data_IF_362185653692
#
_entry.id   IF_362185653692
#
_cell.length_a   1.000
_cell.length_b   1.000
_cell.length_c   1.000
_cell.angle_alpha   90.00
_cell.angle_beta   90.00
_cell.angle_gamma   90.00
#
_symmetry.space_group_name_H-M   'P 1'
#
loop_
_entity.id
_entity.type
_entity.pdbx_description
1 polymer ?
#
# COMPACT_ATOMS: atom_id res chain seq x y z
N UNK A 1 -108.81 100.77 21.04
CA UNK A 1 -110.10 99.94 21.00
C UNK A 1 -110.44 99.31 22.89
N UNK A 2 -111.28 100.04 23.41
CA UNK A 2 -111.23 99.85 24.43
C UNK A 2 -112.08 98.98 25.00
N UNK A 3 -110.82 98.60 26.22
CA UNK A 3 -111.28 97.48 27.11
C UNK A 3 -111.72 98.31 29.07
N UNK A 4 -112.52 97.86 28.94
CA UNK A 4 -112.94 98.88 30.45
C UNK A 4 -112.33 98.85 32.09
N UNK A 5 -112.00 99.70 32.67
CA UNK A 5 -111.42 100.01 33.64
C UNK A 5 -112.91 100.24 34.27
N UNK A 6 -112.91 99.46 35.81
CA UNK A 6 -113.73 99.02 37.07
C UNK A 6 -115.31 99.31 36.89
N UNK A 7 -115.71 98.19 37.70
CA UNK A 7 -117.21 97.99 38.04
C UNK A 7 -118.47 98.81 37.66
N UNK A 8 -118.08 99.69 37.85
CA UNK A 8 -119.11 100.82 38.06
C UNK A 8 -119.80 101.46 36.94
N UNK A 9 -119.13 101.45 35.69
CA UNK A 9 -119.70 102.06 34.24
C UNK A 9 -120.82 100.74 33.90
N UNK A 10 -122.41 101.34 34.03
CA UNK A 10 -123.18 100.64 33.82
C UNK A 10 -124.06 101.72 32.53
N UNK A 11 -124.23 100.86 31.83
CA UNK A 11 -124.75 101.50 30.70
C UNK A 11 -125.82 102.08 30.75
N UNK A 12 -126.12 103.54 29.93
CA UNK A 12 -126.89 104.45 30.61
C UNK A 12 -128.88 104.10 29.81
N UNK A 13 -128.56 103.02 28.80
CA UNK A 13 -129.71 102.60 27.82
C UNK A 13 -129.95 101.29 29.04
N UNK A 14 -129.24 100.48 29.80
CA UNK A 14 -129.79 98.93 29.91
C UNK A 14 -131.17 99.18 31.16
N UNK A 15 -131.17 100.62 31.86
CA UNK A 15 -132.42 100.68 33.25
C UNK A 15 -133.73 101.90 32.15
N UNK A 16 -133.55 101.81 30.88
CA UNK A 16 -135.01 102.00 30.03
C UNK A 16 -135.29 101.59 29.48
N UNK A 17 -135.34 99.89 29.06
CA UNK A 17 -135.77 98.97 28.79
C UNK A 17 -136.82 98.08 29.85
N UNK A 18 -136.46 98.44 31.13
CA UNK A 18 -137.20 97.57 32.40
C UNK A 18 -138.05 97.98 32.52
N UNK A 19 -138.52 99.54 32.67
CA UNK A 19 -140.12 100.23 32.82
C UNK A 19 -141.16 99.90 32.20
N UNK A 20 -141.38 98.52 32.42
CA UNK A 20 -143.27 98.01 31.34
C UNK A 20 -143.23 97.00 31.02
N UNK A 21 -142.27 95.87 31.38
CA UNK A 21 -142.67 94.44 30.96
C UNK A 21 -143.10 93.32 32.75
N UNK A 22 -144.15 93.08 33.00
CA UNK A 22 -143.87 92.01 34.04
C UNK A 22 -142.90 90.94 33.70
N UNK A 23 -142.06 90.35 34.21
CA UNK A 23 -140.72 89.44 33.86
C UNK A 23 -142.04 87.73 34.44
N UNK A 24 -142.54 87.02 33.52
CA UNK A 24 -143.18 86.03 33.46
C UNK A 24 -142.01 85.08 34.56
N UNK A 25 -142.04 84.77 35.79
CA UNK A 25 -141.27 84.02 36.38
C UNK A 25 -141.69 82.57 36.16
N UNK A 26 -141.09 82.17 35.29
CA UNK A 26 -141.16 80.18 35.17
C UNK A 26 -139.47 80.55 34.76
N UNK A 27 -138.89 80.58 35.96
CA UNK A 27 -137.40 80.17 35.36
C UNK A 27 -137.63 78.54 36.07
N UNK A 28 -137.91 77.53 35.30
CA UNK A 28 -137.12 76.05 35.97
C UNK A 28 -136.09 75.70 36.58
N UNK A 29 -136.05 75.67 37.65
CA UNK A 29 -135.04 75.81 38.70
C UNK A 29 -133.97 74.19 38.07
N UNK A 30 -134.74 73.67 37.36
CA UNK A 30 -134.02 72.51 36.86
C UNK A 30 -133.45 72.46 35.82
N UNK A 31 -133.92 73.58 34.44
CA UNK A 31 -133.11 73.55 33.57
C UNK A 31 -131.78 74.65 34.03
N UNK A 32 -132.63 75.53 34.82
CA UNK A 32 -130.90 76.25 35.41
C UNK A 32 -129.96 75.87 36.74
N UNK A 33 -130.34 74.68 37.23
CA UNK A 33 -129.46 73.79 38.29
C UNK A 33 -128.58 72.87 36.64
N UNK A 34 -129.58 72.67 35.75
CA UNK A 34 -128.05 72.10 34.58
C UNK A 34 -127.49 72.86 34.00
N UNK A 35 -128.03 74.11 33.49
CA UNK A 35 -127.29 74.43 33.17
C UNK A 35 -126.07 75.34 33.69
N UNK A 36 -126.48 76.02 35.28
CA UNK A 36 -125.09 75.58 36.10
C UNK A 36 -124.14 74.84 36.05
N UNK A 37 -124.84 73.74 36.43
CA UNK A 37 -124.28 72.28 36.42
C UNK A 37 -122.73 72.01 35.27
N UNK A 38 -124.00 72.84 33.96
CA UNK A 38 -122.97 72.40 32.85
C UNK A 38 -121.91 73.83 32.57
N UNK A 39 -121.84 74.99 32.85
CA UNK A 39 -121.17 75.86 33.35
C UNK A 39 -120.00 75.56 34.48
N UNK A 40 -120.45 75.21 35.45
CA UNK A 40 -119.82 74.43 36.71
C UNK A 40 -118.79 73.22 36.00
N UNK A 41 -119.14 72.03 35.33
CA UNK A 41 -118.30 71.57 34.36
C UNK A 41 -117.41 72.03 33.54
N UNK A 42 -117.92 72.48 32.35
CA UNK A 42 -116.59 73.71 31.39
C UNK A 42 -116.02 74.71 31.92
N UNK A 43 -116.32 75.11 33.15
CA UNK A 43 -115.28 75.81 34.39
C UNK A 43 -114.32 74.90 34.55
N UNK A 44 -115.00 73.34 35.06
CA UNK A 44 -114.02 72.47 35.78
C UNK A 44 -113.03 72.32 34.61
N UNK A 45 -113.66 71.96 33.65
CA UNK A 45 -112.62 70.86 32.30
C UNK A 45 -111.85 72.17 31.64
N UNK A 46 -112.43 73.62 31.51
CA UNK A 46 -111.54 74.49 31.13
C UNK A 46 -110.19 74.91 32.20
N UNK A 47 -110.37 74.50 33.83
CA UNK A 47 -109.74 74.96 34.30
C UNK A 47 -108.53 73.51 34.51
N UNK A 48 -109.06 72.42 34.34
CA UNK A 48 -108.42 71.31 34.35
C UNK A 48 -106.79 71.39 32.78
N UNK A 49 -108.19 71.88 31.55
CA UNK A 49 -107.06 72.07 30.18
C UNK A 49 -105.66 73.32 30.50
N UNK A 50 -106.23 74.27 31.39
CA UNK A 50 -105.47 75.20 32.50
C UNK A 50 -104.27 74.77 32.60
N UNK A 51 -104.54 74.12 33.55
CA UNK A 51 -103.42 73.46 34.34
C UNK A 51 -102.42 72.42 33.78
N UNK A 52 -103.10 71.36 32.50
CA UNK A 52 -102.44 70.88 31.78
C UNK A 52 -101.75 71.66 31.11
N UNK A 53 -102.22 73.50 30.24
CA UNK A 53 -101.36 73.84 29.48
C UNK A 53 -100.50 74.45 30.41
N UNK A 54 -100.57 74.57 31.90
CA UNK A 54 -99.34 75.11 32.89
C UNK A 54 -98.14 74.08 32.96
N UNK A 55 -98.86 72.97 32.63
CA UNK A 55 -97.86 71.51 33.17
C UNK A 55 -96.96 71.39 32.12
N UNK A 56 -97.53 71.65 30.63
CA UNK A 56 -97.16 71.32 29.65
C UNK A 56 -96.01 72.48 29.43
N UNK A 57 -96.57 73.65 29.87
CA UNK A 57 -95.30 74.98 29.36
C UNK A 57 -94.07 74.85 31.16
N UNK A 58 -94.47 74.68 31.85
CA UNK A 58 -93.65 74.56 32.52
C UNK A 58 -92.33 73.08 32.44
N UNK A 59 -93.06 71.96 31.98
CA UNK A 59 -92.11 71.00 30.97
C UNK A 59 -91.07 71.08 30.26
N UNK A 60 -92.05 72.28 28.95
CA UNK A 60 -91.04 72.96 28.27
C UNK A 60 -89.86 73.58 28.74
N UNK A 61 -90.23 74.31 29.40
CA UNK A 61 -89.30 75.41 30.20
C UNK A 61 -88.17 74.63 30.53
N UNK A 62 -88.40 73.52 31.58
CA UNK A 62 -87.24 72.61 32.30
C UNK A 62 -86.65 71.52 30.86
N UNK A 63 -86.82 71.37 29.99
CA UNK A 63 -86.41 70.87 28.92
C UNK A 63 -85.83 71.91 27.96
N UNK A 64 -86.01 72.81 27.92
CA UNK A 64 -84.96 74.15 27.17
C UNK A 64 -84.42 73.95 27.91
N UNK A 65 -84.12 73.95 29.62
CA UNK A 65 -83.12 74.27 30.55
C UNK A 65 -82.17 73.57 29.80
N UNK A 66 -82.50 71.75 30.00
CA UNK A 66 -81.85 70.79 30.02
C UNK A 66 -80.75 71.00 28.38
N UNK A 67 -81.78 71.57 27.80
CA UNK A 67 -80.93 71.41 26.48
C UNK A 67 -80.16 72.22 26.16
N UNK A 68 -80.33 73.57 26.76
CA UNK A 68 -79.18 74.94 27.06
C UNK A 68 -78.21 74.06 27.58
N UNK A 69 -77.98 73.63 28.53
CA UNK A 69 -76.78 73.00 29.18
C UNK A 69 -76.03 71.82 28.67
N UNK A 70 -77.05 71.13 28.27
CA UNK A 70 -76.23 70.08 27.21
C UNK A 70 -75.38 70.68 25.84
N UNK A 71 -76.41 71.37 25.00
CA UNK A 71 -75.84 72.35 24.32
C UNK A 71 -74.90 73.06 24.90
N UNK A 72 -74.59 73.51 25.94
CA UNK A 72 -73.03 74.36 26.45
C UNK A 72 -72.22 73.15 26.79
N UNK A 73 -72.26 72.23 27.42
CA UNK A 73 -71.93 71.00 27.40
C UNK A 73 -70.96 70.58 26.32
N UNK A 74 -71.52 70.35 25.11
CA UNK A 74 -71.32 70.15 23.96
C UNK A 74 -69.95 70.99 23.17
N UNK A 75 -70.50 72.37 23.41
CA UNK A 75 -69.67 73.40 22.98
C UNK A 75 -68.30 73.64 23.57
N UNK A 76 -68.64 73.59 24.37
CA UNK A 76 -67.54 73.15 25.78
C UNK A 76 -66.34 71.92 25.73
N UNK A 77 -67.06 71.16 25.46
CA UNK A 77 -66.41 69.83 24.85
C UNK A 77 -65.54 69.58 23.40
N UNK A 78 -66.55 70.48 22.21
CA UNK A 78 -65.81 70.63 21.01
C UNK A 78 -64.76 71.59 21.14
N UNK A 79 -64.78 72.51 21.79
CA UNK A 79 -63.73 73.80 22.30
C UNK A 79 -62.31 73.08 22.78
N UNK A 80 -62.72 71.84 23.95
CA UNK A 80 -61.64 71.22 24.44
C UNK A 80 -61.02 70.25 23.28
N UNK A 81 -61.67 69.53 22.69
CA UNK A 81 -60.78 68.81 21.53
C UNK A 81 -60.57 68.98 20.79
N UNK A 82 -60.90 70.34 19.80
CA UNK A 82 -60.01 71.38 18.87
C UNK A 82 -58.58 71.94 19.81
N UNK A 83 -58.47 72.08 20.87
CA UNK A 83 -57.19 72.83 21.57
C UNK A 83 -56.85 71.71 21.89
N UNK A 84 -57.16 70.02 22.87
CA UNK A 84 -56.58 69.42 22.66
C UNK A 84 -56.14 68.11 21.40
N UNK A 85 -56.25 68.50 19.86
CA UNK A 85 -56.06 68.22 18.95
C UNK A 85 -54.81 69.48 18.45
N UNK A 86 -55.43 70.44 18.49
CA UNK A 86 -54.38 71.29 18.25
C UNK A 86 -52.64 71.00 18.56
N UNK A 87 -52.68 71.26 20.39
CA UNK A 87 -51.86 70.73 21.41
C UNK A 87 -51.03 69.15 20.32
N UNK A 88 -51.45 68.21 20.81
CA UNK A 88 -51.18 66.81 20.00
C UNK A 88 -50.67 67.07 19.05
N UNK A 89 -50.82 67.75 17.38
CA UNK A 89 -50.41 68.21 16.67
C UNK A 89 -49.32 68.75 16.52
N UNK A 90 -49.08 70.25 17.42
CA UNK A 90 -48.41 70.61 18.42
C UNK A 90 -46.88 69.76 18.45
N UNK A 91 -47.39 68.93 19.23
CA UNK A 91 -46.33 67.80 20.24
C UNK A 91 -45.63 67.14 19.05
N UNK A 92 -46.72 66.41 18.10
CA UNK A 92 -46.20 65.68 17.07
C UNK A 92 -45.40 66.26 15.89
N UNK A 93 -45.67 67.46 15.82
CA UNK A 93 -44.86 68.26 15.01
C UNK A 93 -43.68 68.55 15.48
N UNK A 94 -43.34 68.96 16.85
CA UNK A 94 -42.21 69.31 17.29
C UNK A 94 -41.01 67.67 17.68
N UNK A 95 -41.84 66.75 17.59
CA UNK A 95 -41.05 65.55 17.62
C UNK A 95 -40.50 64.82 16.27
N UNK A 96 -41.52 65.12 15.26
CA UNK A 96 -41.63 64.53 13.86
C UNK A 96 -40.26 65.83 13.07
N UNK A 97 -40.01 66.91 13.39
CA UNK A 97 -39.33 67.91 13.39
C UNK A 97 -37.64 67.63 14.48
N UNK A 98 -37.74 67.30 15.62
CA UNK A 98 -36.53 66.73 16.24
C UNK A 98 -36.15 65.19 15.60
N UNK A 99 -36.78 64.42 15.26
CA UNK A 99 -36.45 63.15 14.53
C UNK A 99 -35.81 63.55 12.99
N UNK A 100 -36.11 64.66 12.39
CA UNK A 100 -35.70 64.87 11.06
C UNK A 100 -34.20 65.47 11.12
N UNK A 101 -34.43 66.20 11.97
CA UNK A 101 -33.05 67.20 12.72
C UNK A 101 -32.02 65.96 13.33
N UNK A 102 -32.19 64.63 14.12
CA UNK A 102 -31.40 63.86 14.06
C UNK A 102 -31.53 62.92 12.99
N UNK A 103 -32.09 62.65 12.45
CA UNK A 103 -31.92 62.09 11.07
C UNK A 103 -30.86 63.01 9.74
N UNK A 104 -30.97 63.94 10.13
CA UNK A 104 -29.74 65.14 9.44
C UNK A 104 -28.29 64.37 9.68
N UNK A 105 -28.44 64.71 10.99
CA UNK A 105 -27.09 64.37 12.07
C UNK A 105 -26.58 63.42 11.99
N UNK A 106 -27.45 62.31 11.64
CA UNK A 106 -26.87 60.81 11.45
C UNK A 106 -26.79 60.52 9.96
N UNK A 107 -27.27 61.17 8.93
CA UNK A 107 -26.45 60.76 7.52
C UNK A 107 -25.35 61.84 7.67
N UNK A 108 -25.32 63.01 7.72
CA UNK A 108 -24.42 63.54 7.64
C UNK A 108 -23.04 62.97 8.30
N UNK A 109 -23.06 62.59 9.91
CA UNK A 109 -22.05 61.80 10.12
C UNK A 109 -21.56 60.19 9.22
N UNK A 110 -22.65 59.45 8.49
CA UNK A 110 -22.48 58.42 8.10
C UNK A 110 -21.87 58.88 6.54
N UNK A 111 -22.23 59.67 5.98
CA UNK A 111 -21.37 60.07 4.95
C UNK A 111 -19.80 60.37 5.21
N UNK A 112 -19.37 60.74 6.27
CA UNK A 112 -18.28 61.19 7.26
C UNK A 112 -17.43 60.25 6.89
N UNK A 113 -18.51 58.85 7.76
CA UNK A 113 -17.89 57.55 8.04
C UNK A 113 -17.26 56.97 6.75
N UNK A 114 -18.21 56.75 5.77
CA UNK A 114 -17.93 56.52 4.28
C UNK A 114 -16.74 56.91 3.76
N UNK A 115 -16.44 58.47 3.99
CA UNK A 115 -15.10 59.18 2.87
C UNK A 115 -13.92 58.55 4.10
N UNK A 116 -14.46 58.63 5.32
CA UNK A 116 -13.16 58.21 6.09
C UNK A 116 -12.74 56.40 5.61
N UNK A 117 -14.15 55.73 5.59
CA UNK A 117 -13.71 54.41 4.95
C UNK A 117 -12.96 54.19 3.92
N UNK A 118 -13.26 55.32 2.91
CA UNK A 118 -12.81 55.03 1.16
C UNK A 118 -11.40 55.37 0.88
N UNK A 119 -10.80 56.71 2.13
CA UNK A 119 -9.85 56.84 2.15
C UNK A 119 -8.74 55.89 3.29
N UNK A 120 -8.86 54.79 4.04
CA UNK A 120 -8.72 54.34 4.65
C UNK A 120 -8.48 52.95 3.50
N UNK A 121 -9.62 52.28 2.58
CA UNK A 121 -9.18 51.49 1.37
C UNK A 121 -8.41 51.79 0.52
N UNK A 122 -8.42 53.13 0.27
CA UNK A 122 -7.39 53.60 -0.59
C UNK A 122 -5.85 53.38 -0.65
N UNK A 123 -5.97 53.72 0.62
CA UNK A 123 -4.60 53.71 1.55
C UNK A 123 -3.68 52.34 1.61
N UNK A 124 -4.82 51.73 2.06
CA UNK A 124 -4.38 50.63 2.58
C UNK A 124 -4.14 49.63 0.83
N UNK A 125 -5.00 49.82 -0.24
CA UNK A 125 -4.67 49.46 -1.22
C UNK A 125 -3.22 50.10 -2.17
N UNK A 126 -2.99 51.27 -1.69
CA UNK A 126 -1.78 51.65 -1.84
C UNK A 126 -0.61 51.23 -1.16
N UNK A 127 -0.58 50.54 0.23
CA UNK A 127 0.54 49.96 0.74
C UNK A 127 0.42 48.60 0.32
N UNK A 128 -0.83 48.20 0.01
CA UNK A 128 -0.30 46.50 -0.68
C UNK A 128 0.04 46.31 -2.14
N UNK A 129 -0.49 47.68 -3.15
CA UNK A 129 0.60 47.89 -3.65
C UNK A 129 2.03 47.66 -3.87
N UNK A 130 2.21 48.92 -2.85
CA UNK A 130 3.96 49.28 -2.85
C UNK A 130 4.43 47.95 -2.19
N UNK A 131 3.88 47.24 -1.15
CA UNK A 131 4.48 46.00 -0.96
C UNK A 131 4.83 45.09 -2.05
N UNK A 132 3.97 44.35 -3.16
CA UNK A 132 3.39 44.12 -4.14
C UNK A 132 4.58 44.42 -5.13
N UNK A 133 4.89 45.61 -4.96
CA UNK A 133 5.93 46.24 -5.77
C UNK A 133 7.22 45.76 -5.06
N UNK A 134 7.43 46.02 -4.08
CA UNK A 134 8.89 45.97 -3.19
C UNK A 134 9.23 44.61 -3.05
N UNK A 135 8.08 42.92 -3.10
CA UNK A 135 8.50 41.95 -3.72
C UNK A 135 8.85 41.76 -4.78
N UNK A 136 8.36 42.05 -5.78
CA UNK A 136 9.15 41.60 -7.02
C UNK A 136 10.26 42.58 -7.24
N UNK A 137 10.25 43.58 -6.24
CA UNK A 137 11.95 44.25 -6.62
C UNK A 137 12.98 43.20 -6.11
N UNK A 138 12.51 42.69 -4.92
CA UNK A 138 13.45 41.87 -4.10
C UNK A 138 13.56 40.47 -5.04
N UNK A 139 12.31 40.11 -5.48
CA UNK A 139 12.70 39.33 -6.54
C UNK A 139 13.86 39.24 -7.86
N UNK A 140 13.97 40.02 -8.02
CA UNK A 140 14.62 40.76 -9.26
C UNK A 140 16.15 41.30 -8.63
N UNK A 141 16.54 41.60 -6.97
CA UNK A 141 17.55 42.05 -6.60
C UNK A 141 18.10 39.99 -6.17
N UNK A 142 17.27 39.29 -5.76
CA UNK A 142 17.80 38.07 -5.78
C UNK A 142 18.56 37.37 -6.33
N UNK A 143 17.93 37.46 -8.12
CA UNK A 143 18.39 36.95 -9.64
C UNK A 143 19.52 37.74 -9.51
N UNK A 144 19.43 39.10 -9.62
CA UNK A 144 21.02 39.45 -9.47
C UNK A 144 22.29 39.22 -8.97
N UNK A 145 21.54 39.07 -7.48
CA UNK A 145 23.01 38.40 -6.65
C UNK A 145 23.04 36.86 -6.81
N UNK A 146 22.53 36.40 -7.81
CA UNK A 146 22.52 34.92 -7.76
C UNK A 146 23.98 34.65 -9.16
N UNK A 147 22.98 36.18 -10.13
CA UNK A 147 24.13 36.29 -11.31
C UNK A 147 25.75 36.91 -11.28
N UNK A 148 25.53 37.37 -9.78
CA UNK A 148 26.75 38.20 -9.39
C UNK A 148 28.00 37.13 -9.07
N UNK A 149 29.38 38.34 -9.10
CA UNK A 149 30.28 37.15 -8.66
C UNK A 149 30.25 36.60 -7.39
N UNK A 150 30.99 35.43 -6.93
CA UNK A 150 30.79 34.37 -5.79
C UNK A 150 31.12 35.64 -4.57
N UNK A 151 32.39 36.27 -4.81
CA UNK A 151 32.69 37.54 -3.25
C UNK A 151 31.26 38.77 -3.54
N UNK A 152 30.78 38.93 -4.30
CA UNK A 152 29.70 39.64 -3.91
C UNK A 152 28.27 38.94 -3.13
N UNK A 153 27.97 38.00 -3.64
CA UNK A 153 26.83 36.98 -2.61
C UNK A 153 27.34 36.82 -1.96
N UNK A 154 28.57 36.27 -1.05
CA UNK A 154 29.21 36.08 0.08
C UNK A 154 28.41 37.16 1.34
N UNK A 155 28.77 38.55 0.64
CA UNK A 155 28.40 39.79 1.38
C UNK A 155 27.05 40.14 1.54
N UNK A 156 26.24 39.86 0.36
CA UNK A 156 24.65 40.31 0.19
C UNK A 156 23.88 39.35 0.22
N UNK A 157 24.42 38.01 0.37
CA UNK A 157 22.75 37.06 0.46
C UNK A 157 22.22 37.25 2.06
N UNK A 158 22.93 37.47 2.95
CA UNK A 158 22.04 37.53 3.73
C UNK A 158 21.21 38.46 4.22
N UNK A 159 21.96 39.77 3.42
CA UNK A 159 21.08 40.76 3.68
C UNK A 159 19.46 40.55 2.75
N UNK A 160 19.76 39.69 2.03
CA UNK A 160 18.74 39.61 0.58
C UNK A 160 17.64 38.49 1.64
N UNK A 161 18.44 37.45 2.27
CA UNK A 161 17.43 36.66 3.09
C UNK A 161 16.60 37.22 4.24
N UNK A 162 16.95 38.19 4.74
CA UNK A 162 16.36 38.66 5.95
C UNK A 162 15.20 39.90 5.38
N UNK A 163 15.58 40.30 4.49
CA UNK A 163 14.58 41.12 3.58
C UNK A 163 13.38 40.58 3.26
N UNK A 164 13.70 39.25 2.73
CA UNK A 164 12.41 38.77 2.21
C UNK A 164 11.47 38.00 3.37
N UNK A 165 12.03 37.17 4.28
CA UNK A 165 11.44 37.17 5.36
C UNK A 165 10.71 38.30 6.23
N UNK A 166 11.44 39.71 6.31
CA UNK A 166 10.36 40.57 6.69
C UNK A 166 9.33 41.44 5.88
N UNK A 167 9.52 41.24 4.78
CA UNK A 167 8.25 41.14 3.34
C UNK A 167 7.32 40.24 3.59
N UNK A 168 6.82 38.41 4.08
CA UNK A 168 6.70 37.80 4.58
C UNK A 168 6.01 38.01 5.65
N UNK A 169 6.45 38.17 6.59
CA UNK A 169 5.93 38.59 8.00
C UNK A 169 5.26 39.92 7.93
N UNK A 170 5.47 41.09 7.04
CA UNK A 170 4.61 42.00 6.77
C UNK A 170 3.20 41.73 5.78
N UNK A 171 3.02 41.01 5.07
CA UNK A 171 2.16 40.35 4.40
C UNK A 171 1.22 39.72 5.66
N UNK A 172 1.55 38.48 6.19
CA UNK A 172 0.76 38.32 7.30
C UNK A 172 0.17 39.39 8.02
N UNK A 173 0.84 40.71 8.30
CA UNK A 173 0.29 41.39 9.77
C UNK A 173 -0.90 42.28 8.68
N UNK A 174 -0.70 42.58 7.28
CA UNK A 174 -1.11 43.10 6.43
C UNK A 174 -3.36 42.59 6.19
N UNK A 175 -3.11 41.30 6.10
CA UNK A 175 -4.16 40.48 6.01
C UNK A 175 -4.77 40.56 7.72
N UNK A 176 -4.24 41.09 8.70
CA UNK A 176 -5.05 41.10 10.17
C UNK A 176 -5.50 42.47 10.67
N UNK A 177 -6.85 42.59 10.35
CA UNK A 177 -7.15 44.09 10.53
C UNK A 177 -7.46 44.13 11.91
N UNK A 178 -6.36 44.63 12.94
CA UNK A 178 -6.26 44.99 13.75
C UNK A 178 -5.90 45.91 14.28
N UNK A 179 -6.12 46.96 14.79
CA UNK A 179 -5.52 48.72 15.16
C UNK A 179 -3.95 48.44 15.94
N UNK A 180 -3.11 47.68 16.13
CA UNK A 180 -2.37 47.34 16.78
C UNK A 180 -1.52 46.61 16.11
N UNK A 181 -1.53 46.69 14.64
CA UNK A 181 -0.70 46.30 13.32
C UNK A 181 -0.46 47.77 12.76
N UNK A 182 -1.01 48.91 13.50
CA UNK A 182 -0.08 49.86 12.80
C UNK A 182 1.37 50.52 13.49
N UNK A 183 1.23 50.14 14.58
CA UNK A 183 2.76 50.05 15.28
C UNK A 183 3.84 49.40 14.13
N UNK A 184 3.23 48.12 14.19
CA UNK A 184 4.52 46.72 13.57
C UNK A 184 4.72 47.29 12.23
N UNK A 185 3.47 47.89 11.48
CA UNK A 185 4.14 48.10 9.81
C UNK A 185 4.59 49.51 10.19
N UNK A 186 4.86 50.37 10.89
CA UNK A 186 5.56 51.65 10.65
C UNK A 186 7.02 51.21 10.86
N UNK A 187 7.40 49.77 11.88
CA UNK A 187 8.27 49.72 12.51
C UNK A 187 9.20 48.74 11.25
N UNK A 188 8.48 47.98 10.92
CA UNK A 188 8.47 47.03 9.53
C UNK A 188 8.94 47.86 8.17
N UNK A 189 8.12 48.32 8.18
CA UNK A 189 8.58 49.63 7.02
C UNK A 189 9.61 50.43 7.17
N UNK A 190 10.28 50.89 8.18
CA UNK A 190 11.34 51.26 8.61
C UNK A 190 12.62 50.87 9.05
N UNK A 191 12.43 49.35 9.23
CA UNK A 191 13.23 47.99 8.53
C UNK A 191 13.50 47.57 7.29
N UNK A 192 12.55 47.90 6.08
CA UNK A 192 12.96 47.52 5.08
C UNK A 192 13.76 48.68 4.13
N UNK A 193 13.46 50.11 5.02
CA UNK A 193 14.27 51.57 4.89
C UNK A 193 15.49 51.47 4.97
N UNK A 194 15.68 50.68 6.04
CA UNK A 194 16.69 50.25 6.34
C UNK A 194 18.03 49.66 5.62
N UNK A 195 17.58 48.70 4.45
CA UNK A 195 18.62 47.82 4.02
C UNK A 195 18.75 48.75 2.89
N UNK A 196 20.39 48.48 2.55
CA UNK A 196 21.11 49.06 1.36
C UNK A 196 20.68 48.68 0.07
N UNK A 197 20.05 49.97 -0.86
CA UNK A 197 20.05 49.20 -2.18
C UNK A 197 21.09 49.14 -2.85
N UNK A 198 22.25 48.77 -2.61
CA UNK A 198 23.22 48.21 -3.53
C UNK A 198 23.13 47.02 -4.64
N UNK A 199 23.33 47.50 -5.86
CA UNK A 199 23.06 46.47 -7.05
C UNK A 199 24.63 46.11 -7.37
N UNK A 200 25.38 45.20 -7.86
CA UNK A 200 26.33 45.09 -8.31
C UNK A 200 26.60 45.28 -9.58
N UNK A 201 25.28 45.10 -10.43
CA UNK A 201 24.81 45.78 -11.89
C UNK A 201 24.34 46.76 -11.58
N UNK A 202 24.94 47.94 -12.45
CA UNK A 202 24.38 49.33 -12.53
C UNK A 202 24.01 49.72 -13.91
N UNK A 203 23.82 48.95 -15.06
CA UNK A 203 23.54 49.33 -16.48
C UNK A 203 23.12 48.02 -17.05
N UNK A 204 22.21 47.64 -17.43
CA UNK A 204 21.47 46.44 -18.20
C UNK A 204 22.19 46.12 -19.15
N UNK A 205 23.13 47.02 -19.73
CA UNK A 205 24.06 46.17 -20.76
C UNK A 205 24.96 45.24 -19.99
N UNK A 206 25.32 45.53 -19.03
CA UNK A 206 26.22 43.99 -18.33
C UNK A 206 25.69 43.14 -18.28
N UNK A 207 24.53 43.06 -17.29
CA UNK A 207 23.65 41.75 -17.70
C UNK A 207 23.78 41.36 -18.99
N UNK A 208 23.29 42.02 -20.02
CA UNK A 208 22.98 41.44 -21.67
C UNK A 208 24.26 40.47 -22.21
N UNK A 209 25.58 41.35 -21.41
CA UNK A 209 27.08 40.93 -21.97
C UNK A 209 27.23 39.60 -21.37
N UNK A 210 27.20 39.19 -20.17
CA UNK A 210 27.12 38.22 -19.44
C UNK A 210 26.02 36.71 -19.84
N UNK A 211 24.45 36.90 -20.10
CA UNK A 211 23.69 36.38 -20.81
C UNK A 211 24.33 35.78 -21.99
N UNK A 212 24.88 36.90 -22.80
CA UNK A 212 25.79 36.26 -23.91
C UNK A 212 26.56 35.62 -23.69
N UNK A 213 27.49 35.75 -23.07
CA UNK A 213 28.36 35.12 -22.52
C UNK A 213 28.14 33.23 -21.65
N UNK A 214 27.08 32.84 -21.37
CA UNK A 214 26.63 32.40 -20.89
C UNK A 214 26.14 31.22 -21.94
N UNK A 215 24.64 32.36 -22.90
CA UNK A 215 24.68 31.45 -24.15
C UNK A 215 25.38 30.82 -24.45
N UNK A 216 27.24 31.84 -25.11
CA UNK A 216 27.65 31.12 -25.89
C UNK A 216 28.26 30.11 -25.27
N UNK A 217 28.78 30.04 -23.68
CA UNK A 217 29.08 28.76 -23.52
C UNK A 217 28.37 27.39 -23.29
N UNK A 218 26.90 27.99 -22.95
CA UNK A 218 25.94 26.98 -23.41
C UNK A 218 25.98 26.21 -24.50
N UNK A 219 26.24 26.93 -25.73
CA UNK A 219 26.39 26.73 -27.08
C UNK A 219 27.93 26.13 -27.52
N UNK A 220 28.84 25.95 -26.70
CA UNK A 220 30.11 25.65 -27.03
C UNK A 220 30.13 24.02 -26.20
N UNK A 221 29.48 24.35 -25.13
CA UNK A 221 29.49 22.79 -24.21
C UNK A 221 28.06 21.79 -25.21
N UNK A 222 27.23 22.41 -25.76
CA UNK A 222 25.97 21.49 -27.00
C UNK A 222 27.44 21.12 -27.86
N UNK A 223 27.70 21.73 -28.60
CA UNK A 223 28.95 21.77 -29.24
C UNK A 223 29.85 20.37 -28.90
N UNK A 224 30.18 20.68 -27.93
CA UNK A 224 31.44 19.70 -27.39
C UNK A 224 30.09 18.68 -27.20
N UNK A 225 29.09 18.29 -26.61
CA UNK A 225 28.21 17.28 -25.83
C UNK A 225 27.97 16.75 -27.28
N UNK A 226 27.52 17.37 -28.47
CA UNK A 226 27.17 16.66 -29.91
C UNK A 226 28.56 16.30 -30.70
N UNK A 227 29.42 16.81 -30.62
CA UNK A 227 30.70 15.79 -30.98
C UNK A 227 31.13 14.46 -30.41
N UNK A 228 31.23 14.63 -28.75
CA UNK A 228 31.20 13.28 -27.82
C UNK A 228 30.17 12.29 -28.23
N UNK A 229 28.77 12.69 -28.30
CA UNK A 229 27.80 11.74 -28.50
C UNK A 229 28.08 10.69 -29.27
N UNK A 230 28.86 11.40 -30.59
CA UNK A 230 28.89 9.92 -31.70
C UNK A 230 30.25 9.19 -30.64
N UNK A 231 30.76 9.56 -30.65
CA UNK A 231 31.77 8.73 -29.66
C UNK A 231 31.51 7.88 -28.50
N UNK A 232 30.67 8.37 -27.97
CA UNK A 232 29.76 7.78 -26.37
C UNK A 232 28.66 6.35 -27.33
N UNK A 233 28.33 6.72 -28.57
CA UNK A 233 27.12 6.19 -29.57
C UNK A 233 28.38 5.01 -29.96
N UNK A 234 29.33 4.93 -30.53
CA UNK A 234 30.87 3.92 -31.10
C UNK A 234 31.04 3.28 -29.74
N UNK A 235 31.04 3.77 -28.59
CA UNK A 235 31.64 3.32 -27.35
C UNK A 235 30.83 2.23 -27.14
N UNK A 236 29.66 2.63 -27.05
CA UNK A 236 28.27 1.56 -26.10
C UNK A 236 28.55 0.66 -27.36
N UNK A 237 28.27 1.07 -28.68
CA UNK A 237 28.36 -0.28 -29.50
C UNK A 237 29.35 -1.46 -29.58
N UNK A 238 30.67 -0.62 -29.31
CA UNK A 238 31.51 -1.97 -29.20
C UNK A 238 31.52 -2.35 -28.09
N UNK A 239 31.10 -1.72 -26.47
CA UNK A 239 30.68 -2.43 -25.35
C UNK A 239 29.86 -3.70 -25.64
N UNK A 240 28.33 -2.92 -26.32
CA UNK A 240 27.85 -4.39 -26.11
C UNK A 240 28.39 -5.46 -27.37
N UNK A 241 28.50 -5.43 -28.37
CA UNK A 241 29.77 -6.47 -29.33
C UNK A 241 30.69 -7.10 -28.38
N UNK A 242 31.50 -6.32 -27.35
CA UNK A 242 31.91 -7.26 -26.51
C UNK A 242 31.32 -7.99 -25.51
N UNK A 243 30.36 -7.19 -24.57
CA UNK A 243 30.05 -8.15 -24.19
C UNK A 243 28.65 -9.37 -24.85
N UNK A 244 28.38 -9.41 -26.04
CA UNK A 244 27.93 -10.17 -26.53
C UNK A 244 28.99 -11.58 -26.56
N UNK A 245 30.01 -11.09 -27.26
CA UNK A 245 31.62 -12.23 -27.49
C UNK A 245 32.05 -12.73 -26.68
N UNK A 246 31.50 -11.70 -25.24
CA UNK A 246 32.25 -12.64 -24.02
C UNK A 246 30.66 -13.84 -23.34
N UNK A 247 30.29 -13.23 -23.27
CA UNK A 247 28.65 -14.16 -22.97
C UNK A 247 28.80 -15.10 -24.42
N UNK A 248 29.03 -15.50 -25.53
CA UNK A 248 29.07 -16.52 -26.37
C UNK A 248 30.50 -17.21 -26.26
N UNK A 249 31.40 -16.80 -25.78
CA UNK A 249 32.54 -17.51 -25.30
C UNK A 249 32.57 -18.46 -24.04
N UNK A 250 31.37 -17.56 -23.09
CA UNK A 250 31.24 -18.20 -21.70
C UNK A 250 30.05 -19.52 -22.09
N UNK A 251 28.98 -19.09 -22.87
CA UNK A 251 28.35 -20.59 -23.69
C UNK A 251 29.15 -21.86 -24.21
N UNK A 252 29.91 -21.20 -24.47
CA UNK A 252 31.00 -22.19 -25.42
C UNK A 252 31.90 -23.49 -24.60
N UNK A 253 32.33 -22.60 -23.24
CA UNK A 253 33.16 -22.79 -22.52
C UNK A 253 32.54 -23.61 -21.30
N UNK A 254 31.38 -23.03 -21.00
CA UNK A 254 30.36 -24.08 -20.85
C UNK A 254 29.54 -25.38 -20.91
N UNK A 255 29.53 -25.33 -22.33
CA UNK A 255 28.95 -26.16 -22.97
C UNK A 255 30.42 -27.32 -22.95
N UNK A 256 31.37 -27.03 -22.99
CA UNK A 256 32.94 -27.64 -23.13
C UNK A 256 32.34 -28.54 -21.70
N UNK A 257 32.06 -27.47 -20.58
CA UNK A 257 32.32 -28.52 -19.42
C UNK A 257 31.28 -29.46 -18.95
N UNK A 258 30.17 -29.23 -19.18
CA UNK A 258 28.99 -30.04 -19.80
C UNK A 258 29.25 -31.20 -20.12
N UNK A 259 30.30 -31.00 -21.54
CA UNK A 259 30.21 -32.45 -22.40
C UNK A 259 31.64 -33.14 -21.42
N UNK A 260 32.54 -32.44 -20.90
CA UNK A 260 33.68 -33.20 -20.30
C UNK A 260 33.27 -33.93 -19.06
N UNK A 261 32.28 -33.16 -18.43
CA UNK A 261 31.18 -33.16 -17.00
C UNK A 261 30.57 -34.53 -17.43
N UNK A 262 29.74 -34.97 -18.73
CA UNK A 262 29.03 -36.42 -18.74
C UNK A 262 30.58 -37.07 -19.48
N UNK A 263 30.90 -36.95 -19.80
CA UNK A 263 32.66 -38.26 -20.45
C UNK A 263 32.75 -38.84 -18.89
N UNK A 264 33.09 -38.10 -18.01
CA UNK A 264 33.09 -38.31 -16.45
C UNK A 264 32.29 -39.28 -16.36
N UNK A 265 30.85 -38.74 -16.00
CA UNK A 265 30.41 -39.38 -15.95
C UNK A 265 30.58 -40.96 -16.13
N UNK A 266 30.56 -41.15 -17.63
CA UNK A 266 30.26 -42.31 -18.35
C UNK A 266 31.75 -42.86 -18.26
N UNK A 267 32.80 -42.87 -17.81
CA UNK A 267 33.94 -42.89 -17.88
C UNK A 267 33.61 -43.81 -16.09
N UNK A 268 32.99 -43.45 -15.33
CA UNK A 268 32.93 -43.60 -13.75
C UNK A 268 31.78 -44.90 -13.78
N UNK A 269 30.80 -44.89 -14.42
CA UNK A 269 29.80 -45.94 -14.52
C UNK A 269 30.44 -47.09 -14.98
N UNK A 270 30.99 -46.73 -16.27
CA UNK A 270 32.03 -47.88 -17.15
C UNK A 270 33.04 -48.71 -15.96
N UNK A 271 33.71 -47.66 -15.31
CA UNK A 271 34.80 -48.34 -14.28
C UNK A 271 33.95 -49.21 -13.07
N UNK A 272 32.64 -48.79 -12.97
CA UNK A 272 31.68 -49.67 -11.51
C UNK A 272 31.24 -50.84 -12.32
N UNK A 273 30.99 -51.01 -14.01
CA UNK A 273 30.52 -52.38 -14.47
C UNK A 273 31.74 -53.30 -14.47
N UNK A 274 33.07 -52.63 -14.86
CA UNK A 274 33.81 -53.55 -15.17
C UNK A 274 34.72 -54.06 -14.04
N UNK A 275 34.17 -52.87 -12.78
CA UNK A 275 34.85 -53.70 -11.19
C UNK A 275 33.79 -54.73 -10.84
N UNK A 276 32.47 -54.46 -11.36
CA UNK A 276 31.62 -55.70 -10.69
C UNK A 276 31.57 -56.65 -11.48
N UNK A 277 31.76 -56.88 -12.93
CA UNK A 277 31.65 -57.79 -13.88
C UNK A 277 33.34 -58.41 -13.64
N UNK A 278 34.47 -57.95 -13.48
CA UNK A 278 35.31 -58.45 -12.73
C UNK A 278 35.56 -59.18 -11.19
N UNK A 279 34.93 -58.72 -10.52
CA UNK A 279 34.91 -59.58 -9.13
C UNK A 279 33.70 -60.63 -9.27
N UNK A 280 32.48 -60.41 -10.38
CA UNK A 280 31.81 -62.08 -10.81
C UNK A 280 32.65 -62.87 -11.45
N UNK A 281 33.65 -62.75 -12.34
CA UNK A 281 34.71 -63.24 -12.80
C UNK A 281 35.70 -63.72 -12.04
N UNK A 282 36.35 -63.21 -10.89
CA UNK A 282 37.24 -63.62 -9.66
C UNK A 282 36.37 -64.49 -9.38
N UNK A 283 35.56 -64.47 -8.62
CA UNK A 283 34.73 -65.18 -7.62
C UNK A 283 34.21 -66.57 -8.04
N UNK A 284 33.51 -65.99 -9.42
CA UNK A 284 32.66 -67.33 -10.30
C UNK A 284 33.80 -68.17 -11.31
N UNK A 285 34.45 -67.87 -11.91
CA UNK A 285 34.81 -68.17 -12.96
C UNK A 285 36.67 -68.74 -12.77
N UNK A 286 37.09 -67.71 -12.41
CA UNK A 286 38.63 -67.44 -11.98
C UNK A 286 38.53 -68.61 -10.78
N UNK A 287 38.16 -68.67 -10.19
CA UNK A 287 37.95 -69.80 -8.56
C UNK A 287 37.40 -70.97 -8.94
N UNK A 288 36.82 -70.84 -9.80
CA UNK A 288 36.31 -72.50 -10.62
C UNK A 288 37.28 -73.11 -11.60
N UNK A 289 37.80 -72.43 -11.69
CA UNK A 289 38.89 -72.93 -13.31
C UNK A 289 39.96 -72.92 -12.76
N UNK A 290 40.33 -72.44 -12.39
CA UNK A 290 42.30 -72.01 -11.99
C UNK A 290 42.41 -72.71 -10.41
N UNK A 291 41.56 -72.21 -9.20
CA UNK A 291 41.58 -71.98 -7.97
C UNK A 291 41.20 -73.43 -7.53
N UNK A 292 40.06 -74.02 -8.15
CA UNK A 292 39.18 -75.05 -7.87
C UNK A 292 40.21 -76.63 -7.19
N UNK A 293 39.44 -76.78 -5.80
CA UNK A 293 40.60 -77.99 -5.51
C UNK A 293 40.69 -78.96 -6.45
N UNK A 294 39.88 -79.34 -7.38
CA UNK A 294 39.91 -80.53 -8.43
C UNK A 294 41.06 -79.84 -9.62
N UNK A 295 41.34 -78.86 -9.84
CA UNK A 295 42.29 -78.45 -11.27
C UNK A 295 43.44 -78.48 -10.36
N UNK A 296 43.28 -77.86 -8.99
CA UNK A 296 45.06 -77.83 -8.16
C UNK A 296 45.25 -79.45 -8.44
N UNK A 297 44.48 -79.70 -8.03
CA UNK A 297 44.79 -81.93 -7.54
C UNK A 297 45.07 -82.44 -8.77
N UNK A 298 44.86 -81.96 -10.15
CA UNK A 298 44.93 -82.42 -11.35
C UNK A 298 46.39 -81.90 -11.91
N UNK A 299 46.09 -80.44 -12.01
CA UNK A 299 47.69 -79.85 -12.03
C UNK A 299 48.86 -80.62 -10.79
N UNK A 300 48.89 -80.83 -10.09
CA UNK A 300 49.70 -81.30 -8.76
C UNK A 300 50.40 -83.25 -9.23
N UNK A 301 49.22 -83.77 -9.51
CA UNK A 301 49.24 -84.75 -10.38
C UNK A 301 49.79 -85.05 -11.47
N UNK A 302 49.87 -84.21 -12.25
CA UNK A 302 50.04 -84.12 -13.74
C UNK A 302 52.10 -83.66 -13.77
N UNK A 303 52.09 -82.48 -12.54
CA UNK A 303 53.34 -82.23 -12.06
C UNK A 303 54.44 -83.03 -11.70
N UNK A 304 53.59 -83.98 -10.66
CA UNK A 304 54.31 -85.13 -10.38
C UNK A 304 54.27 -86.27 -11.19
N UNK A 305 53.40 -86.69 -12.42
CA UNK A 305 53.89 -87.24 -13.35
C UNK A 305 54.96 -87.18 -14.39
N UNK A 306 55.05 -85.77 -14.93
CA UNK A 306 56.08 -84.94 -15.72
C UNK A 306 57.19 -84.87 -14.93
N UNK A 307 57.50 -84.91 -13.77
CA UNK A 307 58.77 -84.46 -12.98
C UNK A 307 59.34 -86.29 -13.08
N UNK A 308 58.50 -87.42 -12.41
CA UNK A 308 59.04 -88.62 -12.36
C UNK A 308 59.18 -89.31 -13.84
N UNK A 309 58.40 -88.85 -14.87
CA UNK A 309 58.50 -89.91 -16.26
C UNK A 309 59.61 -88.92 -16.53
N UNK A 310 59.88 -87.61 -17.25
CA UNK A 310 61.00 -86.93 -17.76
C UNK A 310 62.13 -86.27 -17.09
N UNK A 311 61.84 -86.29 -16.12
CA UNK A 311 63.41 -85.86 -15.29
C UNK A 311 63.61 -84.83 -14.77
N UNK A 312 62.74 -83.89 -15.26
CA UNK A 312 63.31 -82.53 -15.31
C UNK A 312 62.40 -81.54 -14.77
N UNK A 313 63.04 -80.91 -13.61
CA UNK A 313 62.40 -79.86 -12.74
C UNK A 313 61.27 -78.81 -13.26
N UNK A 314 60.67 -78.99 -12.78
CA UNK A 314 59.05 -78.29 -13.38
C UNK A 314 59.13 -76.82 -12.69
N UNK A 315 58.91 -75.44 -13.65
CA UNK A 315 58.96 -74.07 -13.51
C UNK A 315 57.71 -73.94 -12.58
N UNK A 316 57.71 -72.96 -11.46
CA UNK A 316 56.33 -72.79 -11.39
C UNK A 316 55.89 -71.67 -12.28
N UNK A 317 56.14 -71.31 -13.77
CA UNK A 317 55.54 -70.90 -14.98
C UNK A 317 54.93 -71.68 -15.75
N UNK A 318 54.69 -72.80 -15.69
CA UNK A 318 54.44 -73.83 -16.33
C UNK A 318 52.70 -74.30 -16.39
N UNK A 319 51.94 -74.30 -17.90
CA UNK A 319 51.03 -74.00 -17.75
C UNK A 319 50.08 -75.47 -17.43
N UNK A 320 49.46 -76.26 -17.34
CA UNK A 320 48.92 -77.09 -17.21
C UNK A 320 48.58 -77.76 -18.96
N UNK A 321 48.48 -76.84 -19.93
CA UNK A 321 48.45 -77.19 -21.35
C UNK A 321 49.68 -77.61 -21.62
N UNK A 322 50.79 -76.76 -21.31
CA UNK A 322 51.96 -76.96 -21.55
C UNK A 322 52.33 -78.34 -21.17
N UNK A 323 52.56 -78.65 -20.20
CA UNK A 323 52.74 -80.14 -19.06
C UNK A 323 51.92 -81.07 -19.88
N UNK A 324 51.41 -80.98 -20.25
CA UNK A 324 50.06 -82.11 -20.93
C UNK A 324 50.61 -82.12 -22.01
N UNK A 325 50.88 -81.20 -23.07
CA UNK A 325 51.56 -81.41 -24.48
C UNK A 325 52.46 -82.09 -24.45
N UNK A 326 53.87 -81.63 -23.66
CA UNK A 326 54.89 -81.89 -23.44
C UNK A 326 54.79 -84.11 -23.10
N UNK A 327 53.84 -83.88 -21.92
CA UNK A 327 53.62 -85.44 -21.39
C UNK A 327 53.31 -86.21 -23.27
N UNK A 328 52.22 -85.69 -23.56
CA UNK A 328 51.73 -86.38 -25.12
C UNK A 328 52.82 -86.40 -26.09
N UNK A 329 53.51 -85.04 -26.23
CA UNK A 329 54.54 -85.37 -27.21
C UNK A 329 55.63 -86.21 -26.86
N UNK A 330 56.29 -86.70 -25.54
CA UNK A 330 56.91 -87.64 -25.42
C UNK A 330 56.26 -89.10 -25.51
N UNK A 331 54.64 -89.52 -25.20
CA UNK A 331 54.19 -90.46 -25.19
C UNK A 331 54.27 -90.66 -26.79
N UNK A 332 54.05 -89.78 -27.88
CA UNK A 332 54.05 -89.92 -28.92
C UNK A 332 55.49 -90.34 -29.93
N UNK A 333 56.37 -89.67 -29.08
CA UNK A 333 57.95 -89.73 -29.69
C UNK A 333 58.06 -91.14 -29.25
N UNK A 334 57.62 -92.33 -28.34
CA UNK A 334 58.30 -92.88 -27.49
C UNK A 334 57.22 -94.07 -28.60
N UNK A 335 55.76 -93.93 -28.49
CA UNK A 335 55.26 -94.84 -29.51
C UNK A 335 55.85 -95.09 -30.82
N UNK A 336 56.23 -93.51 -31.58
CA UNK A 336 56.81 -93.67 -32.68
C UNK A 336 58.10 -94.83 -32.84
N UNK A 337 58.81 -94.44 -31.58
CA UNK A 337 60.30 -95.14 -31.89
C UNK A 337 59.83 -96.55 -31.65
N UNK A 338 58.87 -96.85 -30.76
CA UNK A 338 57.96 -98.32 -30.73
C UNK A 338 57.35 -98.79 -32.57
N UNK A 339 57.21 -97.74 -33.08
CA UNK A 339 56.86 -98.36 -34.39
C UNK A 339 57.64 -98.66 -35.26
N UNK A 340 58.50 -97.74 -35.16
CA UNK A 340 59.58 -97.48 -36.03
C UNK A 340 60.89 -99.06 -35.80
N UNK A 341 60.73 -99.48 -34.91
CA UNK A 341 61.37 -100.47 -34.26
C UNK A 341 61.22 -101.59 -35.40
N UNK A 342 62.13 -102.23 -36.34
CA UNK A 342 62.23 -103.15 -37.37
C UNK A 342 61.54 -104.66 -36.56
N UNK A 343 60.56 -105.06 -37.24
CA UNK A 343 59.93 -106.37 -36.67
C UNK A 343 60.89 -107.63 -36.41
N UNK A 344 61.77 -107.42 -37.68
CA UNK A 344 62.92 -108.63 -37.36
C UNK A 344 63.70 -108.57 -36.45
N UNK A 345 64.70 -107.47 -36.07
CA UNK A 345 65.33 -107.11 -34.56
C UNK A 345 64.71 -107.05 -33.53
N UNK A 346 63.10 -106.89 -33.39
CA UNK A 346 62.40 -107.00 -32.43
C UNK A 346 62.28 -108.58 -32.33
N UNK A 347 61.96 -109.36 -33.16
CA UNK A 347 62.10 -110.87 -33.54
C UNK A 347 63.03 -111.47 -33.03
N UNK A 348 63.82 -111.25 -33.48
CA UNK A 348 65.44 -111.66 -33.25
C UNK A 348 65.76 -111.51 -31.62
N UNK A 349 65.22 -109.93 -31.33
CA UNK A 349 65.60 -110.45 -29.53
C UNK A 349 64.45 -110.67 -28.67
N UNK A 350 63.45 -110.59 -29.39
CA UNK A 350 62.44 -111.86 -28.34
C UNK A 350 62.92 -113.24 -28.35
N UNK A 351 63.37 -113.79 -29.88
CA UNK A 351 64.06 -115.08 -29.53
C UNK A 351 65.13 -114.99 -28.89
N UNK A 352 65.72 -114.37 -28.55
CA UNK A 352 67.15 -114.21 -27.86
C UNK A 352 67.06 -114.02 -26.27
N UNK A 353 66.42 -113.08 -25.68
CA UNK A 353 65.29 -113.32 -24.71
C UNK A 353 64.49 -114.68 -24.25
N UNK A 354 63.71 -115.07 -25.25
CA UNK A 354 63.34 -116.07 -25.17
C UNK A 354 64.11 -117.76 -24.88
N UNK A 355 65.38 -117.40 -25.44
CA UNK A 355 66.53 -118.66 -25.79
C UNK A 355 67.04 -118.21 -24.66
N UNK A 356 67.68 -117.12 -23.74
CA UNK A 356 68.41 -116.66 -22.32
C UNK A 356 67.23 -117.16 -21.64
N UNK A 357 66.26 -116.74 -21.19
CA UNK A 357 65.08 -117.40 -20.13
C UNK A 357 64.81 -118.54 -20.40
N UNK A 358 64.96 -119.64 -21.29
CA UNK A 358 64.74 -120.81 -21.56
C UNK A 358 66.16 -120.97 -20.67
N UNK A 359 67.46 -120.64 -21.26
CA UNK A 359 68.97 -120.85 -20.85
C UNK A 359 68.62 -120.47 -19.35
N UNK A 360 67.83 -119.76 -18.66
CA UNK A 360 68.07 -119.58 -17.20
C UNK A 360 67.42 -120.20 -16.58
N UNK A 361 66.21 -120.62 -17.12
CA UNK A 361 65.28 -121.76 -16.45
C UNK A 361 65.87 -122.78 -16.17
N UNK A 362 66.56 -123.18 -17.39
CA UNK A 362 67.66 -125.07 -17.29
C UNK A 362 68.56 -124.87 -16.33
N UNK A 363 69.43 -123.07 -16.25
CA UNK A 363 70.18 -123.11 -15.33
C UNK A 363 69.90 -123.25 -13.99
N UNK A 364 68.46 -122.71 -13.31
CA UNK A 364 67.67 -122.44 -12.31
C UNK A 364 67.40 -124.27 -11.64
N UNK A 365 66.94 -124.96 -13.19
CA UNK A 365 66.53 -126.41 -13.00
C UNK A 365 67.70 -127.04 -12.28
N UNK A 366 68.86 -126.86 -12.92
CA UNK A 366 70.00 -127.90 -12.79
C UNK A 366 70.67 -127.15 -11.76
N UNK A 367 70.55 -126.07 -11.20
CA UNK A 367 71.09 -125.92 -9.72
C UNK A 367 70.17 -126.08 -8.71
N UNK A 368 68.66 -126.40 -9.09
CA UNK A 368 67.92 -126.87 -8.02
C UNK A 368 68.09 -128.42 -7.79
N UNK A 369 68.49 -129.13 -8.79
CA UNK A 369 68.74 -130.72 -9.11
C UNK A 369 70.12 -130.29 -8.09
N UNK A 370 71.32 -129.83 -8.26
CA UNK A 370 72.57 -129.74 -7.25
C UNK A 370 72.27 -129.00 -5.64
N UNK A 371 71.13 -128.20 -5.77
CA UNK A 371 71.01 -127.96 -4.47
C UNK A 371 70.02 -129.14 -3.62
N UNK A 372 69.21 -129.46 -3.95
CA UNK A 372 68.64 -131.56 -3.86
C UNK A 372 69.73 -132.00 -3.56
N UNK A 373 70.85 -132.61 -4.15
CA UNK A 373 72.15 -133.19 -4.37
C UNK A 373 72.80 -133.24 -3.31
N UNK A 374 73.22 -131.77 -3.06
CA UNK A 374 73.91 -130.85 -1.91
C UNK A 374 72.97 -131.14 -0.61
N UNK A 375 71.69 -130.81 -0.39
CA UNK A 375 70.77 -130.80 0.48
C UNK A 375 70.95 -132.29 1.15
N UNK A 376 70.71 -133.37 -0.22
CA UNK A 376 70.75 -135.02 0.38
C UNK A 376 72.27 -135.26 0.82
N UNK A 377 73.43 -134.65 0.55
CA UNK A 377 74.42 -135.02 0.71
C UNK A 377 74.71 -134.59 1.99
N UNK A 378 74.46 -133.44 2.50
CA UNK A 378 74.62 -133.03 3.43
C UNK A 378 73.63 -133.06 5.18
N UNK A 379 72.11 -133.57 4.67
CA UNK A 379 71.59 -134.80 5.27
C UNK A 379 72.13 -136.05 5.71
N UNK A 380 72.89 -136.58 4.76
CA UNK A 380 73.39 -137.68 4.63
C UNK A 380 74.79 -137.30 5.87
N UNK A 381 75.27 -136.44 5.24
CA UNK A 381 76.94 -136.24 6.13
C UNK A 381 76.87 -135.67 7.62
N UNK A 382 75.67 -134.75 7.85
CA UNK A 382 74.73 -134.58 9.11
C UNK A 382 74.66 -136.02 10.05
N UNK A 383 73.33 -136.65 9.24
CA UNK A 383 73.51 -138.05 9.42
C UNK A 383 74.23 -138.82 10.19
N UNK A 384 75.52 -138.68 9.26
CA UNK A 384 76.61 -139.75 9.50
C UNK A 384 77.54 -139.30 11.02
N UNK A 385 77.31 -137.47 11.16
CA UNK A 385 77.94 -137.05 12.13
C UNK A 385 76.96 -136.81 13.17
N UNK A 386 75.85 -137.25 13.36
CA UNK A 386 74.75 -137.34 14.07
C UNK A 386 75.19 -138.85 14.88
N UNK A 387 75.44 -138.51 16.37
CA UNK A 387 75.98 -140.06 16.95
C UNK A 387 75.15 -140.88 17.18
N UNK A 388 74.83 -142.18 16.97
CA UNK A 388 73.90 -142.97 16.91
C UNK A 388 73.05 -143.02 17.96
N UNK A 389 71.74 -142.79 17.80
CA UNK A 389 70.65 -142.99 18.99
C UNK A 389 70.73 -144.10 19.71
N UNK A 390 71.30 -143.55 21.37
CA UNK A 390 71.28 -144.22 22.23
C UNK A 390 69.62 -144.77 22.43
N UNK A 391 69.74 -146.28 22.37
CA UNK A 391 68.48 -147.16 22.15
C UNK A 391 67.76 -147.05 23.50
N UNK A 392 66.85 -146.04 24.00
CA UNK A 392 65.88 -146.27 25.04
C UNK A 392 64.73 -147.06 24.61
N UNK A 393 65.15 -148.54 25.08
CA UNK A 393 64.42 -149.32 25.74
C UNK A 393 63.56 -149.79 25.66
N UNK A 394 62.25 -150.45 24.77
CA UNK A 394 60.64 -150.54 25.45
C UNK A 394 60.45 -150.17 26.30
N UNK A 395 59.13 -149.78 26.39
CA UNK A 395 57.59 -149.63 27.28
C UNK A 395 56.71 -148.88 25.97
N UNK A 396 55.73 -150.23 25.51
CA UNK A 396 55.06 -150.64 26.25
C UNK A 396 54.23 -150.16 27.44
N UNK A 397 53.23 -149.04 27.43
CA UNK A 397 51.63 -148.70 27.36
C UNK A 397 51.42 -148.06 26.01
#
# INVERSE_FOLDING_TARGET
MDEPFTVCDVDPEFFKIVEGRPIRSHYDIKVFMKHLRKILMFRADCAYLKDELIQIDARMILEQEQYEAIEAAFQDAEANFVTFAAESYKEAKYMQHLAEQKYQELEAMTEQLEAISFEFHKLKNGVSSTVATYENLMRYKRFLNTVSPDWWREQYEDICKQGNELCSKFYLSLEVEQVESVSDYKKSALALATLPPELYFKKPSELSTILEEISSQCLNYMEIETYFSTYFARVNKYKKQYTEYINAECADIQGIIEMLTDKIKFSEERKEDCKSTFEKLVENQFQRLVASYETKKLFNCLQYVHTRVIGVMVDPKDTMESLTQDLEGWYYDLCTKMDDLNLEVVKEAQRQIFSEDIRVMRKASDAERLLKEYRTLCKSLYKSFEPPKRKNTKTRK
#
